data_IF_467367299303
#
_entry.id   IF_467367299303
#
_cell.length_a   1.000
_cell.length_b   1.000
_cell.length_c   1.000
_cell.angle_alpha   90.00
_cell.angle_beta   90.00
_cell.angle_gamma   90.00
#
_symmetry.space_group_name_H-M   'P 1'
#
loop_
_entity.id
_entity.type
_entity.pdbx_description
1 polymer ?
#
# COMPACT_ATOMS: atom_id res chain seq x y z
N UNK A 1 9.96 2.74 -7.67
CA UNK A 1 10.74 3.51 -7.69
C UNK A 1 11.70 3.02 -6.23
N UNK A 2 12.40 3.76 -5.71
CA UNK A 2 13.02 3.02 -4.07
C UNK A 2 11.93 3.13 -3.41
N UNK A 3 11.12 4.01 -3.08
CA UNK A 3 10.27 4.35 -2.41
C UNK A 3 9.36 3.18 -2.63
N UNK A 4 8.61 2.80 -3.35
CA UNK A 4 7.48 1.39 -3.87
C UNK A 4 8.62 0.01 -3.32
N UNK A 5 9.73 0.25 -3.26
CA UNK A 5 10.62 -1.79 -3.22
C UNK A 5 10.26 -1.71 -1.32
N UNK A 6 10.87 -0.25 -0.87
CA UNK A 6 10.39 0.43 0.84
C UNK A 6 8.90 -0.16 1.66
N UNK A 7 8.03 0.86 0.49
CA UNK A 7 7.09 0.05 1.37
C UNK A 7 6.51 -1.45 1.12
N UNK A 8 6.98 -1.94 -0.57
CA UNK A 8 6.47 -3.27 -0.91
C UNK A 8 7.14 -4.47 0.44
N UNK A 9 8.47 -4.31 0.87
CA UNK A 9 9.44 -4.90 2.18
C UNK A 9 8.74 -4.70 2.93
N UNK A 10 8.01 -2.79 3.82
CA UNK A 10 7.29 -3.29 5.19
C UNK A 10 6.38 -3.70 5.03
N UNK A 11 5.39 -3.79 4.05
CA UNK A 11 4.32 -4.66 3.93
C UNK A 11 4.59 -6.01 3.93
N UNK A 12 5.35 -6.93 3.45
CA UNK A 12 5.83 -8.06 3.75
C UNK A 12 6.57 -8.64 4.90
N UNK A 13 6.94 -7.58 5.60
CA UNK A 13 7.66 -7.78 6.91
C UNK A 13 6.45 -8.01 7.44
N UNK A 14 5.72 -6.58 7.48
CA UNK A 14 4.33 -7.00 8.40
C UNK A 14 2.97 -8.10 8.26
N UNK A 15 2.75 -8.20 7.44
CA UNK A 15 2.00 -8.73 6.80
C UNK A 15 2.01 -10.13 5.65
N UNK A 16 2.76 -11.29 6.25
CA UNK A 16 3.80 -12.45 5.65
C UNK A 16 2.07 -13.19 4.52
N UNK A 17 0.63 -12.90 5.05
CA UNK A 17 -0.07 -13.32 4.51
C UNK A 17 -0.37 -13.09 3.11
N UNK A 18 0.36 -11.74 2.78
CA UNK A 18 0.38 -11.05 1.57
C UNK A 18 1.01 -11.63 0.31
N UNK A 19 0.78 -12.41 -0.63
CA UNK A 19 1.49 -12.45 -1.64
C UNK A 19 1.31 -11.66 -2.93
N UNK A 20 2.18 -12.03 -4.03
CA UNK A 20 1.87 -11.02 -5.56
C UNK A 20 1.87 -9.38 -5.14
N UNK A 21 2.42 -9.32 -4.05
CA UNK A 21 2.23 -7.77 -3.59
C UNK A 21 3.29 -6.88 -4.16
N UNK A 22 2.28 -5.89 -5.12
CA UNK A 22 2.61 -4.59 -5.95
C UNK A 22 1.99 -3.20 -5.73
N UNK A 23 2.73 -2.26 -5.42
CA UNK A 23 2.76 -1.11 -4.82
C UNK A 23 2.58 -0.03 -6.12
N UNK A 24 1.51 1.18 -6.13
CA UNK A 24 1.96 2.18 -7.33
C UNK A 24 1.17 2.71 -6.47
N UNK A 25 2.13 3.82 -7.14
CA UNK A 25 2.28 5.13 -6.57
C UNK A 25 1.56 6.19 -7.61
N UNK A 26 0.91 7.31 -7.20
CA UNK A 26 0.39 8.16 -7.47
C UNK A 26 1.40 9.37 -7.44
N UNK A 27 1.53 10.20 -8.77
CA UNK A 27 2.30 11.48 -8.47
C UNK A 27 2.36 11.80 -7.48
N UNK A 28 2.94 12.82 -6.78
CA UNK A 28 2.87 13.09 -5.73
C UNK A 28 2.86 14.79 -5.99
N UNK A 29 1.87 15.47 -5.08
CA UNK A 29 0.95 16.57 -4.92
C UNK A 29 2.07 17.12 -4.16
N UNK A 30 2.60 18.34 -5.15
CA UNK A 30 3.33 18.89 -3.89
C UNK A 30 2.70 20.05 -3.37
N UNK A 31 1.30 20.74 -3.82
CA UNK A 31 0.49 21.37 -3.04
C UNK A 31 -0.30 20.97 -2.06
N UNK A 32 -0.46 19.69 -2.10
CA UNK A 32 -1.38 19.16 -0.68
C UNK A 32 -0.14 18.24 0.36
N UNK A 33 0.94 18.14 -0.31
CA UNK A 33 1.76 17.34 0.32
C UNK A 33 1.62 16.27 0.81
N UNK A 34 0.23 15.35 -0.18
CA UNK A 34 -0.35 14.04 0.09
C UNK A 34 0.55 13.10 -0.61
N UNK A 35 1.53 11.68 -0.32
CA UNK A 35 1.91 11.09 -1.06
C UNK A 35 0.05 10.12 -1.16
N UNK A 36 -0.20 9.65 -2.48
CA UNK A 36 -1.29 8.01 -2.61
C UNK A 36 -0.46 7.26 -2.93
N UNK A 37 -1.26 6.16 -2.76
CA UNK A 37 -0.76 4.84 -3.06
C UNK A 37 -1.53 3.95 -3.35
N UNK A 38 -1.57 2.78 -3.80
CA UNK A 38 -2.46 1.44 -4.13
C UNK A 38 -1.48 0.55 -4.02
N UNK A 39 -2.44 -0.49 -3.06
CA UNK A 39 -1.74 -1.79 -2.91
C UNK A 39 -2.68 -3.22 -3.45
N UNK A 40 -1.93 -4.12 -4.38
CA UNK A 40 -2.69 -4.88 -4.62
C UNK A 40 -2.37 -6.10 -4.52
N UNK A 41 -2.62 -7.43 -3.93
CA UNK A 41 -2.14 -8.52 -3.64
C UNK A 41 -3.02 -9.39 -3.48
N UNK A 42 -2.98 -10.89 -3.24
CA UNK A 42 -3.59 -11.69 -2.89
C UNK A 42 -3.41 -12.23 -1.29
N UNK A 43 -4.30 -11.90 -0.63
CA UNK A 43 -4.12 -12.51 0.71
C UNK A 43 -4.57 -14.00 0.72
N UNK A 44 -3.47 -14.82 1.28
CA UNK A 44 -3.13 -16.57 1.91
C UNK A 44 -3.96 -15.99 2.68
N UNK A 45 -5.60 -16.89 3.04
CA UNK A 45 -6.32 -17.28 3.41
C UNK A 45 -7.11 -19.07 2.82
N UNK A 46 -7.85 -19.60 3.92
CA UNK A 46 -8.48 -20.90 3.43
C UNK A 46 -10.04 -20.48 3.24
N UNK A 47 -10.35 -21.21 2.31
CA UNK A 47 -9.70 -22.36 1.30
C UNK A 47 -9.19 -22.06 0.17
N UNK A 48 -9.29 -20.53 -0.30
CA UNK A 48 -8.68 -20.35 -1.32
C UNK A 48 -8.11 -18.87 -1.51
N UNK A 49 -7.10 -18.63 -2.11
CA UNK A 49 -6.83 -17.14 -1.74
C UNK A 49 -7.48 -15.96 -2.13
N UNK A 50 -7.30 -15.01 -1.71
CA UNK A 50 -8.95 -13.82 -2.17
C UNK A 50 -7.59 -12.66 -2.70
N UNK A 51 -8.04 -11.66 -3.50
CA UNK A 51 -7.46 -10.70 -4.65
C UNK A 51 -7.81 -9.59 -3.59
N UNK A 52 -6.84 -8.55 -2.70
CA UNK A 52 -7.48 -7.24 -2.51
C UNK A 52 -6.37 -6.07 -2.72
N UNK A 53 -7.37 -5.20 -2.42
CA UNK A 53 -6.77 -3.86 -3.14
C UNK A 53 -7.16 -2.49 -1.64
N UNK A 54 -6.37 -1.88 -1.43
CA UNK A 54 -6.41 -0.61 -0.45
C UNK A 54 -5.43 0.61 -1.50
N UNK A 55 -6.49 1.58 -1.23
CA UNK A 55 -6.22 3.11 -1.40
C UNK A 55 -5.45 3.48 -0.56
N UNK A 56 -4.48 4.26 -0.44
CA UNK A 56 -3.62 4.92 1.13
C UNK A 56 -3.15 6.07 0.30
N UNK A 57 -3.44 6.97 1.43
CA UNK A 57 -3.31 7.98 1.86
C UNK A 57 -2.45 8.42 3.25
N UNK A 58 -1.57 9.26 2.45
CA UNK A 58 -0.15 9.43 3.75
C UNK A 58 -0.02 10.69 3.71
N UNK A 59 0.07 11.67 4.48
CA UNK A 59 0.65 13.31 4.70
C UNK A 59 1.91 13.01 5.78
N UNK A 60 2.71 13.66 5.22
CA UNK A 60 4.22 13.37 5.30
C UNK A 60 4.03 14.64 6.79
N UNK A 61 3.72 15.97 6.77
CA UNK A 61 3.61 16.79 7.50
C UNK A 61 3.49 16.49 9.16
N UNK A 62 2.27 15.89 9.25
CA UNK A 62 2.08 15.54 10.41
C UNK A 62 1.23 13.97 11.03
N UNK A 63 2.20 13.25 9.67
CA UNK A 63 2.24 11.71 10.24
C UNK A 63 0.86 10.76 9.80
N UNK A 64 -0.12 11.46 9.50
CA UNK A 64 -1.29 11.49 9.33
C UNK A 64 -1.40 10.12 7.93
N UNK A 65 -2.17 9.41 8.27
CA UNK A 65 -2.65 8.10 7.27
C UNK A 65 -4.31 7.60 7.44
N UNK A 66 -4.47 7.35 5.93
CA UNK A 66 -5.89 7.06 5.79
C UNK A 66 -5.68 5.38 5.11
N UNK A 67 -6.04 4.73 5.15
CA UNK A 67 -6.62 3.66 4.45
C UNK A 67 -7.45 3.63 4.56
N UNK A 68 -8.69 2.53 2.84
CA UNK A 68 -9.34 2.74 2.29
C UNK A 68 -9.53 1.28 1.72
N UNK A 69 -10.64 0.38 1.58
CA UNK A 69 -10.64 -0.42 1.21
C UNK A 69 -11.31 -0.54 0.12
N UNK A 70 -10.86 -1.08 -1.48
CA UNK A 70 -11.13 -0.51 -2.68
C UNK A 70 -12.66 -1.61 -2.70
#
# INVERSE_FOLDING_TARGET
>A
SKLTKALENAVRLFEPRLSNLKVKLEPFSEVDKVLRFRLEALLKVEPTPEPIAFDTVLQPGNGEFEIKES
#
